data_IF_898067218343
#
_entry.id   IF_898067218343
#
_cell.length_a   1.000
_cell.length_b   1.000
_cell.length_c   1.000
_cell.angle_alpha   90.00
_cell.angle_beta   90.00
_cell.angle_gamma   90.00
#
_symmetry.space_group_name_H-M   'P 1'
#
loop_
_entity.id
_entity.type
_entity.pdbx_description
1 polymer ?
#
# COMPACT_ATOMS: atom_id res chain seq x y z
N UNK A 1 20.82 47.21 -31.29
CA UNK A 1 19.48 47.39 -31.52
C UNK A 1 18.79 46.64 -32.56
N UNK A 2 19.14 46.13 -33.44
CA UNK A 2 18.17 45.43 -34.38
C UNK A 2 17.96 43.72 -33.91
N UNK A 3 19.14 43.58 -33.52
CA UNK A 3 18.90 42.30 -32.71
C UNK A 3 17.53 41.61 -31.94
N UNK A 4 17.48 42.72 -30.84
CA UNK A 4 16.09 42.80 -29.76
C UNK A 4 14.59 43.32 -30.57
N UNK A 5 14.64 43.09 -31.70
CA UNK A 5 13.46 43.95 -32.51
C UNK A 5 13.36 42.55 -33.20
N UNK A 6 13.89 41.49 -33.71
CA UNK A 6 13.65 40.71 -34.75
C UNK A 6 12.18 39.99 -34.03
N UNK A 7 11.14 39.68 -34.43
CA UNK A 7 9.75 38.84 -34.32
C UNK A 7 10.33 37.59 -35.10
N UNK A 8 10.37 36.37 -34.12
CA UNK A 8 10.72 34.99 -34.64
C UNK A 8 9.48 34.88 -35.33
N UNK A 9 9.72 34.36 -36.99
CA UNK A 9 8.72 34.03 -37.75
C UNK A 9 8.96 32.54 -37.92
N UNK A 10 8.31 31.66 -38.70
CA UNK A 10 8.39 30.33 -39.25
C UNK A 10 9.53 29.73 -39.78
N UNK A 11 10.63 30.63 -39.86
CA UNK A 11 11.62 30.46 -40.30
C UNK A 11 12.83 30.49 -39.96
N UNK A 12 12.83 30.48 -38.60
CA UNK A 12 13.98 30.61 -37.40
C UNK A 12 14.92 29.57 -36.99
N UNK A 13 14.62 28.12 -36.92
CA UNK A 13 15.86 27.64 -36.81
C UNK A 13 16.91 27.29 -37.97
N UNK A 14 16.84 28.17 -38.89
CA UNK A 14 17.91 28.59 -39.87
C UNK A 14 18.86 29.56 -39.38
N UNK A 15 18.69 30.14 -37.86
CA UNK A 15 19.64 31.12 -37.84
C UNK A 15 20.06 30.93 -36.44
N UNK A 16 19.61 29.71 -35.92
CA UNK A 16 20.23 28.92 -34.71
C UNK A 16 21.93 28.91 -34.50
N UNK A 17 22.22 28.18 -35.49
CA UNK A 17 23.58 28.14 -35.03
C UNK A 17 24.42 29.36 -34.59
N UNK A 18 24.21 30.49 -35.84
CA UNK A 18 24.83 32.00 -35.44
C UNK A 18 24.27 32.85 -34.41
N UNK A 19 23.40 32.47 -33.58
CA UNK A 19 22.94 33.01 -32.40
C UNK A 19 23.35 32.60 -31.43
N UNK A 20 23.78 31.18 -31.58
CA UNK A 20 24.92 30.34 -30.55
C UNK A 20 26.15 30.58 -30.70
N UNK A 21 26.78 31.09 -31.93
CA UNK A 21 28.15 32.02 -32.06
C UNK A 21 28.03 33.43 -31.12
N UNK A 22 26.98 34.10 -30.90
CA UNK A 22 27.00 35.47 -30.52
C UNK A 22 26.59 35.14 -28.80
N UNK A 23 26.59 33.99 -28.58
CA UNK A 23 26.33 33.56 -26.67
C UNK A 23 27.92 33.95 -26.54
N UNK A 24 28.77 33.87 -27.10
CA UNK A 24 30.29 33.88 -26.79
C UNK A 24 30.65 35.60 -26.82
N UNK A 25 29.58 36.40 -27.48
CA UNK A 25 30.10 38.19 -28.00
C UNK A 25 30.31 38.45 -26.59
N UNK A 26 31.75 39.25 -26.83
CA UNK A 26 32.40 40.20 -26.11
C UNK A 26 31.33 41.42 -25.04
N UNK A 27 30.66 42.07 -25.75
CA UNK A 27 29.36 42.69 -25.46
C UNK A 27 28.68 42.20 -24.78
N UNK A 28 28.15 42.54 -23.49
CA UNK A 28 27.08 41.90 -22.59
C UNK A 28 25.70 42.02 -23.27
N UNK A 29 25.31 43.05 -23.76
CA UNK A 29 24.17 43.59 -24.39
C UNK A 29 23.80 42.22 -25.79
N UNK A 30 24.79 42.22 -26.64
CA UNK A 30 24.93 41.25 -27.63
C UNK A 30 24.45 39.79 -27.22
N UNK A 31 24.78 39.70 -26.24
CA UNK A 31 24.94 37.88 -25.26
C UNK A 31 23.57 37.62 -24.94
N UNK A 32 23.42 38.82 -24.14
CA UNK A 32 21.74 38.62 -23.74
C UNK A 32 21.08 38.85 -24.63
N UNK A 33 20.84 39.52 -25.76
CA UNK A 33 20.00 39.27 -26.62
C UNK A 33 20.16 38.21 -27.55
N UNK A 34 21.07 37.37 -27.42
CA UNK A 34 21.51 35.99 -28.39
C UNK A 34 20.62 35.16 -27.49
N UNK A 35 20.13 35.26 -26.15
CA UNK A 35 19.69 34.11 -25.01
C UNK A 35 18.29 34.61 -25.63
N UNK A 36 17.62 35.71 -25.41
CA UNK A 36 16.68 36.10 -25.30
C UNK A 36 16.03 35.74 -26.74
N UNK A 37 16.35 35.38 -27.73
CA UNK A 37 16.00 34.94 -28.68
C UNK A 37 16.32 33.87 -29.11
N UNK A 38 17.08 33.23 -28.79
CA UNK A 38 17.11 31.94 -28.38
C UNK A 38 15.84 31.09 -27.75
N UNK A 39 15.54 31.72 -26.54
CA UNK A 39 14.55 30.80 -25.76
C UNK A 39 13.03 31.30 -26.22
N UNK A 40 13.23 32.86 -27.38
CA UNK A 40 11.94 32.76 -27.95
C UNK A 40 11.76 31.59 -28.71
N UNK A 41 12.80 31.38 -30.03
CA UNK A 41 13.16 30.62 -30.26
C UNK A 41 12.07 29.21 -30.16
N UNK A 42 12.93 28.94 -29.03
CA UNK A 42 12.29 27.81 -28.24
C UNK A 42 10.84 27.44 -27.60
N UNK A 43 10.38 28.40 -27.53
CA UNK A 43 9.20 28.71 -27.34
C UNK A 43 8.02 28.37 -28.46
N UNK A 44 8.89 28.05 -29.91
CA UNK A 44 7.67 28.24 -31.05
C UNK A 44 8.23 27.45 -31.63
N UNK A 45 9.14 26.44 -31.03
CA UNK A 45 9.16 24.82 -31.34
C UNK A 45 10.39 24.00 -30.57
N UNK A 46 11.24 22.91 -30.51
CA UNK A 46 11.85 22.10 -29.43
C UNK A 46 13.43 22.84 -30.28
N UNK A 47 13.88 23.16 -29.01
CA UNK A 47 15.79 23.33 -29.30
C UNK A 47 16.72 22.57 -29.65
N UNK A 48 17.20 22.42 -29.77
CA UNK A 48 18.85 21.54 -29.75
C UNK A 48 19.30 21.17 -28.55
N UNK A 49 19.41 20.25 -28.46
CA UNK A 49 20.43 20.03 -27.02
C UNK A 49 21.16 20.59 -26.77
N UNK A 50 22.14 21.04 -28.29
CA UNK A 50 23.67 21.35 -28.27
C UNK A 50 23.19 23.21 -27.96
N UNK A 51 22.00 23.43 -28.16
CA UNK A 51 21.56 25.06 -27.74
C UNK A 51 21.39 25.53 -26.21
N UNK A 52 20.54 24.39 -25.41
CA UNK A 52 20.50 24.43 -24.44
C UNK A 52 21.76 24.15 -23.26
N UNK A 53 22.62 23.24 -23.89
CA UNK A 53 24.06 23.42 -22.89
C UNK A 53 24.83 24.71 -23.27
N UNK A 54 24.73 25.44 -24.69
CA UNK A 54 25.39 26.76 -24.82
C UNK A 54 24.83 27.88 -24.13
N UNK A 55 23.63 27.62 -23.65
CA UNK A 55 23.22 28.84 -22.83
C UNK A 55 23.13 28.65 -21.44
N UNK A 56 22.79 27.11 -20.98
CA UNK A 56 23.51 27.24 -19.35
C UNK A 56 24.76 27.27 -19.35
N UNK A 57 25.62 27.31 -20.10
CA UNK A 57 27.46 28.31 -19.79
C UNK A 57 27.28 29.16 -19.01
N UNK A 58 26.48 29.96 -19.66
CA UNK A 58 26.35 31.58 -19.45
C UNK A 58 25.58 31.77 -18.08
N UNK A 59 24.88 30.71 -17.62
CA UNK A 59 24.73 30.54 -15.87
C UNK A 59 25.78 31.36 -15.01
N UNK A 60 26.76 30.94 -15.52
CA UNK A 60 28.31 31.57 -14.66
C UNK A 60 28.81 32.71 -15.49
N UNK A 61 27.99 33.79 -16.16
CA UNK A 61 28.86 34.57 -16.51
C UNK A 61 28.36 35.57 -15.88
N UNK A 62 29.83 36.67 -15.36
CA UNK A 62 29.63 37.83 -14.33
C UNK A 62 29.35 38.94 -14.47
N UNK A 63 28.08 39.12 -15.69
CA UNK A 63 27.25 39.76 -16.21
C UNK A 63 25.83 39.34 -15.56
N UNK A 64 24.99 40.44 -14.92
CA UNK A 64 24.19 39.92 -14.26
C UNK A 64 22.23 39.68 -15.20
N UNK A 65 23.14 40.81 -16.55
CA UNK A 65 22.00 40.83 -17.44
C UNK A 65 21.89 39.78 -18.22
N UNK A 66 23.17 39.03 -18.63
CA UNK A 66 23.68 37.86 -19.36
C UNK A 66 22.76 36.79 -18.82
N UNK A 67 23.26 36.47 -17.21
CA UNK A 67 22.44 35.22 -16.42
C UNK A 67 21.32 35.62 -16.86
N UNK A 68 20.76 36.55 -16.58
CA UNK A 68 19.39 36.44 -15.94
C UNK A 68 18.57 36.41 -17.89
N UNK A 69 18.98 36.41 -18.51
CA UNK A 69 19.10 36.04 -19.91
C UNK A 69 19.17 34.67 -20.20
N UNK A 70 19.83 34.02 -19.75
CA UNK A 70 20.07 32.76 -19.96
C UNK A 70 18.96 31.76 -19.23
N UNK A 71 19.10 32.63 -17.84
CA UNK A 71 17.47 31.97 -16.82
C UNK A 71 16.29 31.63 -17.82
N UNK A 72 16.01 32.73 -18.28
CA UNK A 72 14.81 33.05 -18.80
C UNK A 72 14.71 32.19 -20.34
N UNK A 73 16.01 32.45 -21.02
CA UNK A 73 15.92 31.59 -22.03
C UNK A 73 15.45 29.67 -21.44
N UNK A 74 16.57 29.56 -21.04
CA UNK A 74 16.04 27.97 -20.39
C UNK A 74 14.87 27.87 -19.60
N UNK A 75 13.97 28.91 -18.92
CA UNK A 75 12.94 28.80 -19.04
C UNK A 75 12.04 28.53 -19.71
N UNK A 76 12.29 29.29 -21.27
CA UNK A 76 11.20 28.40 -22.33
C UNK A 76 11.64 27.79 -23.24
N UNK A 77 12.72 27.01 -22.60
CA UNK A 77 12.94 25.45 -23.59
C UNK A 77 12.34 24.27 -22.95
N UNK A 78 11.36 24.38 -21.91
CA UNK A 78 10.72 23.18 -21.85
C UNK A 78 11.47 21.91 -20.80
N UNK A 79 11.65 20.71 -21.32
CA UNK A 79 11.92 19.55 -21.13
C UNK A 79 13.42 19.59 -21.26
N UNK A 80 14.08 20.38 -21.67
CA UNK A 80 15.59 20.52 -21.97
C UNK A 80 16.06 21.21 -20.72
N UNK A 81 15.31 21.83 -20.03
CA UNK A 81 15.65 22.81 -19.23
C UNK A 81 15.70 22.03 -17.71
N UNK A 82 15.30 20.85 -17.83
CA UNK A 82 15.28 19.87 -16.53
C UNK A 82 16.61 19.54 -16.47
N UNK A 83 17.54 19.39 -17.34
CA UNK A 83 18.97 18.73 -17.01
C UNK A 83 19.50 20.08 -16.49
N UNK A 84 19.56 21.23 -16.18
CA UNK A 84 19.58 22.27 -15.54
C UNK A 84 19.37 22.54 -14.25
N UNK A 85 18.22 21.43 -13.59
CA UNK A 85 17.88 22.10 -12.17
C UNK A 85 18.75 23.06 -11.65
N UNK A 86 19.84 22.16 -11.39
CA UNK A 86 20.89 22.04 -9.96
C UNK A 86 21.25 23.52 -10.69
N UNK A 87 21.88 23.89 -11.70
CA UNK A 87 22.63 25.17 -12.43
C UNK A 87 21.47 26.07 -11.49
N UNK A 88 20.63 26.29 -12.20
CA UNK A 88 19.35 27.11 -11.74
C UNK A 88 18.70 27.28 -10.26
N UNK A 89 18.67 26.12 -9.76
CA UNK A 89 18.86 26.31 -7.93
C UNK A 89 19.71 27.22 -7.45
N UNK A 90 21.38 26.76 -7.20
CA UNK A 90 22.19 27.54 -7.10
C UNK A 90 22.63 29.43 -7.17
N UNK A 91 21.29 29.72 -8.23
CA UNK A 91 21.52 31.15 -9.06
C UNK A 91 20.17 31.65 -7.95
N UNK A 92 19.41 31.06 -6.92
CA UNK A 92 18.85 31.23 -5.62
C UNK A 92 19.60 32.25 -4.69
N UNK A 93 20.87 32.42 -4.95
CA UNK A 93 21.86 32.99 -3.80
C UNK A 93 22.86 34.32 -4.27
N UNK A 94 22.19 34.05 -5.79
CA UNK A 94 22.32 35.13 -6.53
C UNK A 94 22.36 36.46 -5.99
N UNK A 95 23.71 37.53 -6.27
CA UNK A 95 23.98 38.80 -5.58
C UNK A 95 22.88 39.53 -6.39
N UNK A 96 22.09 39.59 -7.61
CA UNK A 96 21.49 40.16 -8.30
C UNK A 96 19.90 40.02 -8.12
N UNK A 97 19.00 40.82 -7.47
CA UNK A 97 17.74 39.91 -7.68
C UNK A 97 16.72 39.55 -9.11
N UNK A 98 17.40 40.13 -10.46
CA UNK A 98 17.05 40.00 -11.35
C UNK A 98 17.34 38.66 -11.66
N UNK A 99 18.46 38.09 -10.95
CA UNK A 99 18.86 36.85 -11.58
C UNK A 99 18.03 35.61 -10.27
N UNK A 100 18.24 35.76 -9.44
CA UNK A 100 16.96 35.04 -8.31
C UNK A 100 15.80 34.87 -8.81
N UNK A 101 14.96 36.01 -8.96
CA UNK A 101 13.54 36.29 -9.52
C UNK A 101 13.19 35.13 -10.90
N UNK A 102 14.53 35.61 -12.40
CA UNK A 102 14.53 34.40 -13.22
C UNK A 102 14.47 32.77 -12.77
N UNK A 103 15.47 32.76 -12.06
CA UNK A 103 16.03 31.28 -11.62
C UNK A 103 14.81 30.86 -10.79
N UNK A 104 13.97 31.46 -10.10
CA UNK A 104 12.81 30.93 -9.05
C UNK A 104 11.62 30.55 -9.84
N UNK A 105 11.25 31.37 -11.13
CA UNK A 105 10.36 31.36 -12.38
C UNK A 105 11.11 30.24 -13.31
N UNK A 106 12.19 29.84 -13.40
CA UNK A 106 12.60 28.94 -14.27
C UNK A 106 12.25 27.43 -13.78
N UNK A 107 12.59 27.72 -12.32
CA UNK A 107 12.40 26.23 -11.82
C UNK A 107 10.92 26.09 -11.42
N UNK A 108 9.81 26.53 -11.20
CA UNK A 108 8.81 26.82 -11.26
C UNK A 108 8.34 26.25 -12.15
N UNK A 109 8.45 26.23 -13.27
CA UNK A 109 7.97 26.41 -14.95
C UNK A 109 8.58 24.95 -15.15
N UNK A 110 9.59 23.76 -14.45
CA UNK A 110 9.79 22.39 -14.50
C UNK A 110 9.22 21.63 -14.44
N UNK A 111 8.21 21.89 -14.81
CA UNK A 111 7.18 20.40 -14.01
C UNK A 111 7.71 19.74 -12.98
N UNK A 112 7.28 18.35 -12.94
CA UNK A 112 7.26 17.70 -11.63
C UNK A 112 8.49 17.69 -10.60
N UNK A 113 9.78 17.88 -11.92
CA UNK A 113 11.17 17.82 -11.51
C UNK A 113 11.63 19.25 -10.54
N UNK A 114 10.73 20.18 -11.01
CA UNK A 114 11.20 21.85 -10.95
C UNK A 114 10.41 21.54 -9.27
N UNK A 115 9.13 21.18 -8.88
CA UNK A 115 8.47 21.14 -7.51
C UNK A 115 9.25 20.24 -6.53
N UNK A 116 10.18 19.86 -6.78
CA UNK A 116 11.02 18.99 -5.76
C UNK A 116 12.12 20.04 -5.49
N UNK A 117 11.91 21.08 -5.96
CA UNK A 117 13.29 22.10 -4.99
C UNK A 117 11.82 23.14 -4.30
N UNK A 118 10.95 22.92 -4.16
CA UNK A 118 9.77 23.39 -3.08
C UNK A 118 10.03 23.86 -2.05
N UNK A 119 11.35 23.03 -1.20
CA UNK A 119 11.52 23.74 0.04
C UNK A 119 12.75 24.80 -0.29
N UNK A 120 13.40 25.37 -0.91
CA UNK A 120 14.34 26.02 -1.71
C UNK A 120 14.05 27.20 -1.91
N UNK A 121 12.76 27.14 -2.96
CA UNK A 121 11.79 28.28 -3.19
C UNK A 121 10.90 29.01 -2.39
N UNK A 122 10.50 28.27 -0.95
CA UNK A 122 10.02 28.37 0.35
C UNK A 122 10.95 29.20 1.36
N UNK A 123 12.42 29.02 1.68
CA UNK A 123 13.53 30.19 2.08
C UNK A 123 13.64 31.13 1.15
N UNK A 124 13.25 31.23 -0.13
CA UNK A 124 13.20 32.77 -0.49
C UNK A 124 12.25 33.62 0.03
N UNK A 125 11.01 33.13 0.75
CA UNK A 125 9.78 34.00 1.01
C UNK A 125 10.48 34.71 1.98
N UNK A 126 11.38 34.57 2.88
CA UNK A 126 12.08 35.19 3.85
C UNK A 126 13.25 36.24 3.38
N UNK A 127 13.45 36.50 2.27
CA UNK A 127 14.48 37.26 1.27
C UNK A 127 14.55 38.74 1.47
N UNK A 128 15.42 39.84 1.56
CA UNK A 128 15.21 40.84 1.89
C UNK A 128 14.87 41.95 0.79
N UNK A 129 14.81 41.29 -0.49
CA UNK A 129 14.07 41.41 -1.24
C UNK A 129 12.88 41.15 -1.76
N UNK A 130 12.12 42.44 -1.49
CA UNK A 130 10.50 42.26 -2.00
C UNK A 130 10.22 41.30 -3.47
N UNK A 131 11.01 41.61 -4.26
CA UNK A 131 10.82 41.14 -5.25
C UNK A 131 10.94 39.83 -5.54
N UNK A 132 11.92 39.09 -4.77
CA UNK A 132 12.46 38.06 -4.75
C UNK A 132 11.50 37.17 -4.07
N UNK A 133 10.86 37.87 -2.67
CA UNK A 133 9.73 37.31 -1.90
C UNK A 133 8.35 37.04 -2.79
N UNK A 134 8.28 38.05 -3.71
CA UNK A 134 6.94 37.54 -4.24
C UNK A 134 7.13 36.43 -5.61
N UNK A 135 8.17 36.79 -6.21
CA UNK A 135 8.56 35.36 -7.00
C UNK A 135 8.71 33.73 -6.32
N UNK A 136 8.88 34.39 -4.84
CA UNK A 136 8.66 32.99 -4.22
C UNK A 136 7.46 32.22 -4.29
N UNK A 137 6.66 32.93 -3.67
CA UNK A 137 5.17 33.00 -3.60
C UNK A 137 4.51 32.22 -4.35
N UNK A 138 4.49 33.06 -6.03
CA UNK A 138 4.15 32.98 -7.07
C UNK A 138 4.69 31.41 -7.74
N UNK A 139 5.40 31.43 -7.16
CA UNK A 139 6.33 29.68 -7.50
C UNK A 139 5.83 28.81 -6.80
N UNK A 140 5.77 28.96 -5.59
CA UNK A 140 4.57 27.81 -4.60
C UNK A 140 3.53 27.77 -5.05
N UNK A 141 2.91 28.78 -4.96
CA UNK A 141 1.64 28.59 -5.95
C UNK A 141 1.17 27.83 -7.03
N UNK A 142 2.26 28.04 -8.11
CA UNK A 142 2.80 27.32 -9.40
C UNK A 142 2.69 25.77 -9.52
N UNK A 143 3.14 25.14 -8.53
CA UNK A 143 4.08 24.26 -7.58
C UNK A 143 3.42 22.95 -7.32
N UNK A 144 1.42 23.45 -7.56
CA UNK A 144 0.57 22.36 -6.71
C UNK A 144 1.12 21.96 -5.03
N UNK A 145 0.73 21.15 -5.15
CA UNK A 145 0.49 20.29 -4.04
C UNK A 145 1.64 20.53 -2.84
N UNK A 146 2.85 20.51 -3.69
CA UNK A 146 4.55 20.35 -2.88
C UNK A 146 4.62 22.10 -2.44
N UNK A 147 3.56 22.92 -3.55
CA UNK A 147 3.73 24.41 -2.19
C UNK A 147 3.06 24.07 -1.92
N UNK A 148 1.39 24.32 -1.84
CA UNK A 148 0.48 23.81 -0.52
C UNK A 148 1.24 23.69 0.54
N UNK A 149 2.25 22.56 0.89
CA UNK A 149 2.70 22.29 2.06
C UNK A 149 3.91 23.19 2.35
N UNK A 150 3.57 24.22 2.07
CA UNK A 150 4.40 25.32 2.97
C UNK A 150 3.14 26.44 2.90
N UNK A 151 2.04 26.58 3.17
CA UNK A 151 0.94 26.88 3.29
C UNK A 151 1.01 28.15 4.62
N UNK A 152 1.64 27.60 5.93
CA UNK A 152 1.75 28.31 6.94
C UNK A 152 2.94 29.18 6.46
N UNK A 153 3.61 29.32 6.27
CA UNK A 153 5.29 30.59 5.49
C UNK A 153 4.28 31.50 4.71
N UNK A 154 3.42 30.52 3.72
CA UNK A 154 3.22 31.97 2.73
C UNK A 154 2.02 32.55 3.60
N UNK A 155 1.68 32.28 4.93
CA UNK A 155 -0.03 32.53 4.94
C UNK A 155 0.92 34.07 6.22
N UNK A 156 1.88 33.76 6.41
CA UNK A 156 2.91 34.73 7.39
C UNK A 156 3.06 36.28 6.62
N UNK A 157 3.27 35.93 5.16
CA UNK A 157 3.63 36.85 4.22
C UNK A 157 2.24 37.96 4.16
N UNK A 158 0.72 37.16 4.44
CA UNK A 158 -0.51 38.16 4.05
C UNK A 158 -0.11 39.61 4.77
N UNK A 159 0.96 39.62 5.85
CA UNK A 159 1.05 40.90 6.55
C UNK A 159 2.33 41.34 6.25
N UNK A 160 2.71 40.77 4.59
CA UNK A 160 3.76 41.56 4.94
C UNK A 160 3.92 43.01 4.39
N UNK A 161 5.28 43.72 4.70
CA UNK A 161 5.21 45.17 5.00
C UNK A 161 4.69 45.80 3.14
N UNK A 162 5.31 44.59 2.23
CA UNK A 162 5.68 45.28 1.28
C UNK A 162 3.98 44.52 0.19
N UNK A 163 3.45 45.26 -0.13
CA UNK A 163 2.39 45.09 -0.70
C UNK A 163 1.79 44.11 -1.76
N UNK A 164 2.79 44.25 -2.92
CA UNK A 164 2.65 42.98 -3.69
C UNK A 164 2.72 41.92 -2.99
N UNK A 165 3.79 41.60 -1.79
CA UNK A 165 3.97 40.42 -1.41
C UNK A 165 3.29 39.88 -0.27
N UNK A 166 2.05 40.64 -0.16
CA UNK A 166 1.01 40.70 0.64
C UNK A 166 -0.17 39.75 -0.13
N UNK A 167 -0.23 40.35 -1.37
CA UNK A 167 -1.45 40.50 -2.37
C UNK A 167 -0.79 39.10 -3.00
N UNK A 168 0.31 38.60 -3.37
CA UNK A 168 0.69 37.35 -3.78
C UNK A 168 0.25 36.78 -2.65
N UNK A 169 0.65 36.31 -1.74
CA UNK A 169 0.13 35.38 -0.56
C UNK A 169 -0.90 35.15 -0.37
N UNK A 170 -2.15 36.01 -0.28
CA UNK A 170 -3.43 35.99 0.15
C UNK A 170 -4.04 34.95 -1.37
N UNK A 171 -3.53 35.42 -2.37
CA UNK A 171 -3.66 34.78 -3.82
C UNK A 171 -3.67 33.12 -3.36
N UNK A 172 -2.18 33.01 -3.34
CA UNK A 172 -1.55 31.85 -3.06
C UNK A 172 -2.47 30.67 -2.00
N UNK A 173 -2.62 31.47 -0.95
CA UNK A 173 -3.22 30.66 0.30
C UNK A 173 -4.63 30.57 -0.48
N UNK A 174 -5.09 31.25 -1.61
CA UNK A 174 -6.55 30.97 -1.87
C UNK A 174 -6.94 29.56 -2.73
N UNK A 175 -5.47 29.91 -3.44
CA UNK A 175 -5.28 28.30 -4.61
C UNK A 175 -4.89 27.33 -3.46
N UNK A 176 -4.41 26.96 -2.60
CA UNK A 176 -3.82 25.95 -1.73
C UNK A 176 -4.91 25.74 -0.37
N UNK A 177 -6.02 26.32 -0.23
CA UNK A 177 -7.37 26.23 -0.17
C UNK A 177 -8.14 25.68 -0.78
N UNK A 178 -8.41 25.70 -2.11
CA UNK A 178 -8.71 25.02 -3.00
C UNK A 178 -8.50 23.87 -3.54
N UNK A 179 -7.19 23.63 -3.71
CA UNK A 179 -6.50 22.40 -3.92
C UNK A 179 -6.30 21.25 -2.72
N UNK A 180 -6.69 22.12 -1.12
CA UNK A 180 -7.16 20.86 -0.22
C UNK A 180 -8.40 20.44 -0.20
N UNK A 181 -9.67 21.37 -0.34
CA UNK A 181 -10.75 21.14 -0.85
C UNK A 181 -11.21 20.04 -1.68
N UNK A 182 -10.67 20.51 -2.90
CA UNK A 182 -10.67 19.29 -4.14
C UNK A 182 -9.78 18.24 -3.69
N UNK A 183 -8.39 17.93 -2.97
CA UNK A 183 -7.99 16.47 -2.29
C UNK A 183 -8.74 15.96 -1.52
N UNK A 184 -9.48 16.99 -0.70
CA UNK A 184 -10.88 16.50 0.32
C UNK A 184 -11.87 15.94 -0.51
N UNK A 185 -12.21 16.68 -1.62
CA UNK A 185 -13.63 15.90 -2.07
C UNK A 185 -13.18 14.69 -3.17
N UNK A 186 -12.19 14.49 -3.42
CA UNK A 186 -11.56 13.61 -3.85
C UNK A 186 -10.83 12.44 -2.84
N UNK A 187 -10.74 12.78 -2.14
CA UNK A 187 -10.78 11.25 -0.88
C UNK A 187 -11.74 10.94 -0.60
N UNK A 188 -12.77 11.80 -0.32
CA UNK A 188 -14.19 11.70 0.04
C UNK A 188 -14.60 10.42 -1.12
N UNK A 189 -14.68 11.29 -2.52
CA UNK A 189 -15.23 10.11 -3.84
C UNK A 189 -14.20 8.88 -3.78
N UNK A 190 -13.23 9.08 -3.07
CA UNK A 190 -12.56 7.63 -3.05
C UNK A 190 -12.30 6.70 -2.04
N UNK A 191 -13.12 7.31 -0.72
CA UNK A 191 -13.71 7.01 0.31
C UNK A 191 -14.57 6.06 0.11
N UNK A 192 -15.55 6.88 -0.83
CA UNK A 192 -16.95 5.81 -1.51
C UNK A 192 -16.34 4.73 -2.69
N UNK A 193 -15.29 4.55 -2.84
CA UNK A 193 -15.05 3.38 -4.21
C UNK A 193 -13.56 2.74 -3.60
N UNK A 194 -13.60 2.25 -2.71
CA UNK A 194 -12.43 1.64 -2.18
C UNK A 194 -12.94 -0.23 -2.33
N UNK A 195 -12.41 -0.67 -3.82
CA UNK A 195 -12.68 -1.61 -3.94
C UNK A 195 -11.55 -3.10 -2.97
N UNK A 196 -12.04 -2.69 -1.77
CA UNK A 196 -11.00 -3.30 -0.63
C UNK A 196 -11.61 -4.32 0.01
N UNK A 197 -10.59 -5.79 -0.14
CA UNK A 197 -10.93 -6.54 0.64
C UNK A 197 -10.21 -6.62 2.09
N UNK A 198 -11.04 -7.28 2.69
CA UNK A 198 -10.83 -7.20 4.34
C UNK A 198 -10.11 -9.21 4.50
N UNK A 199 -8.87 -9.46 5.00
CA UNK A 199 -8.49 -10.80 4.95
C UNK A 199 -8.21 -11.06 6.72
N UNK A 200 -8.71 -12.04 6.80
CA UNK A 200 -8.54 -12.66 8.61
C UNK A 200 -7.64 -13.85 8.49
N UNK A 201 -6.48 -13.26 9.40
CA UNK A 201 -5.50 -14.32 8.96
C UNK A 201 -5.86 -15.97 10.34
N UNK A 202 -5.67 -16.98 9.57
CA UNK A 202 -5.88 -18.33 10.24
C UNK A 202 -4.25 -18.75 11.67
N UNK A 203 -5.10 -19.53 12.31
CA UNK A 203 -4.19 -20.09 13.55
C UNK A 203 -3.07 -20.68 12.81
N UNK A 204 -1.57 -20.56 13.05
CA UNK A 204 -0.16 -20.96 13.18
C UNK A 204 0.20 -20.43 11.51
N UNK A 205 -0.14 -18.96 11.14
CA UNK A 205 -0.24 -18.88 10.00
C UNK A 205 1.77 -19.14 9.56
N UNK A 206 2.04 -19.19 8.42
CA UNK A 206 3.47 -19.41 7.70
C UNK A 206 4.01 -18.35 7.53
N UNK A 207 3.87 -17.31 7.72
CA UNK A 207 4.49 -16.32 7.73
C UNK A 207 5.68 -16.02 9.10
N UNK A 208 6.70 -16.11 8.13
CA UNK A 208 8.22 -16.54 9.12
C UNK A 208 8.64 -14.73 9.72
N UNK A 209 9.15 -14.83 11.03
CA UNK A 209 10.12 -15.92 12.12
C UNK A 209 8.94 -16.30 12.61
N UNK A 210 7.36 -15.95 12.79
CA UNK A 210 6.49 -16.50 13.83
C UNK A 210 5.28 -16.06 13.42
N UNK A 211 4.48 -17.55 13.39
CA UNK A 211 2.76 -17.41 13.47
C UNK A 211 1.96 -16.51 13.59
N UNK A 212 0.76 -15.88 12.99
CA UNK A 212 0.01 -15.09 13.37
C UNK A 212 -0.17 -14.88 14.90
N UNK A 213 -0.24 -15.83 15.54
CA UNK A 213 -0.31 -15.75 17.01
C UNK A 213 0.46 -15.60 17.84
N UNK A 214 0.97 -14.83 18.52
CA UNK A 214 2.52 -14.24 19.28
C UNK A 214 2.40 -13.86 20.72
N UNK A 215 3.13 -14.09 21.62
CA UNK A 215 3.07 -13.21 22.79
C UNK A 215 3.68 -12.15 23.26
N UNK A 216 2.92 -11.21 23.11
CA UNK A 216 2.32 -9.34 22.78
C UNK A 216 1.67 -9.21 21.90
N UNK A 217 1.05 -9.63 21.34
CA UNK A 217 0.07 -9.75 20.62
C UNK A 217 -1.66 -8.46 20.96
N UNK A 218 -1.58 -7.68 20.22
CA UNK A 218 -3.08 -6.77 20.51
C UNK A 218 -2.18 -5.68 21.59
N UNK A 219 -0.78 -5.84 21.55
CA UNK A 219 -0.51 -4.70 22.76
C UNK A 219 -0.55 -3.15 22.01
N UNK A 220 -0.26 -2.89 20.87
CA UNK A 220 -0.92 -1.41 20.42
C UNK A 220 -2.44 -1.62 20.22
N UNK A 221 -3.25 -2.15 20.45
CA UNK A 221 -4.69 -1.80 20.15
C UNK A 221 -5.54 -2.18 21.64
N UNK A 222 -5.01 -2.53 22.61
CA UNK A 222 -5.76 -3.02 24.02
C UNK A 222 -6.28 -1.64 24.39
N UNK A 223 -5.75 -0.78 23.94
CA UNK A 223 -6.19 0.78 25.46
C UNK A 223 -7.40 1.47 24.13
N UNK A 224 -7.23 0.83 22.98
CA UNK A 224 -8.64 1.32 22.52
C UNK A 224 -10.04 1.27 23.28
N UNK A 225 -11.11 2.43 23.23
CA UNK A 225 -12.31 1.35 24.12
C UNK A 225 -13.03 0.39 23.82
N UNK A 226 -13.13 0.36 22.27
CA UNK A 226 -13.86 -0.87 21.63
C UNK A 226 -13.10 -1.79 21.84
N UNK A 227 -12.20 -2.12 21.97
CA UNK A 227 -10.90 -3.10 22.30
C UNK A 227 -11.01 -3.55 23.81
N UNK A 228 -10.94 -2.81 24.39
CA UNK A 228 -11.24 -2.97 26.10
C UNK A 228 -12.73 -3.53 25.92
N UNK A 229 -13.89 -3.02 25.70
CA UNK A 229 -15.38 -3.26 26.32
C UNK A 229 -15.24 -4.96 25.61
N UNK A 230 -14.54 -5.28 23.72
CA UNK A 230 -14.48 -6.57 23.50
C UNK A 230 -13.53 -7.27 24.60
N UNK A 231 -12.33 -7.38 25.12
CA UNK A 231 -11.69 -8.06 25.65
C UNK A 231 -12.30 -8.46 26.94
N UNK A 232 -13.12 -7.68 27.46
CA UNK A 232 -14.24 -7.90 28.81
C UNK A 232 -15.29 -8.67 28.46
N UNK A 233 -15.46 -8.56 27.20
CA UNK A 233 -16.84 -9.88 26.99
C UNK A 233 -16.11 -10.72 26.95
N UNK A 234 -15.07 -10.92 26.25
CA UNK A 234 -14.43 -12.14 25.52
C UNK A 234 -14.16 -12.93 26.61
N UNK A 235 -13.19 -12.26 27.94
CA UNK A 235 -13.14 -12.72 29.20
C UNK A 235 -14.06 -13.68 30.13
N UNK A 236 -15.51 -13.08 30.05
CA UNK A 236 -16.70 -13.41 30.31
C UNK A 236 -17.12 -14.67 29.87
N UNK A 237 -17.16 -14.85 28.30
CA UNK A 237 -17.83 -15.96 27.48
C UNK A 237 -16.62 -16.97 27.97
N UNK A 238 -15.25 -16.70 27.77
CA UNK A 238 -14.32 -18.10 27.89
C UNK A 238 -13.66 -18.16 29.13
N UNK A 239 -14.14 -17.33 30.02
CA UNK A 239 -13.65 -17.89 31.48
C UNK A 239 -12.54 -17.59 31.88
N UNK A 240 -11.64 -16.54 31.43
CA UNK A 240 -10.01 -17.07 31.72
C UNK A 240 -9.47 -15.53 31.06
N UNK A 241 -8.53 -14.74 31.07
CA UNK A 241 -8.31 -13.64 30.45
C UNK A 241 -7.37 -13.68 29.20
N UNK A 242 -7.91 -13.45 28.57
CA UNK A 242 -7.00 -14.10 26.84
C UNK A 242 -6.11 -12.54 26.89
N UNK A 243 -6.44 -11.50 27.11
CA UNK A 243 -5.29 -10.44 26.88
C UNK A 243 -4.69 -10.78 27.26
N UNK A 244 -4.13 -11.25 28.72
CA UNK A 244 -3.12 -11.60 29.80
C UNK A 244 -1.92 -12.68 28.86
N UNK A 245 -3.49 -13.94 28.45
CA UNK A 245 -2.60 -14.78 27.76
C UNK A 245 -1.71 -14.48 26.65
N UNK A 246 -2.20 -13.37 25.79
CA UNK A 246 -1.54 -13.00 24.79
C UNK A 246 -0.58 -12.02 24.65
N UNK A 247 -0.25 -11.31 26.18
CA UNK A 247 0.48 -10.19 26.24
C UNK A 247 1.66 -11.18 27.15
N UNK A 248 1.34 -11.82 27.80
CA UNK A 248 2.51 -12.43 29.06
C UNK A 248 2.79 -13.74 28.75
N UNK A 249 1.89 -14.60 28.17
CA UNK A 249 1.92 -16.16 27.93
C UNK A 249 1.03 -17.46 28.60
N UNK A 250 1.74 -18.39 29.10
CA UNK A 250 3.04 -18.71 28.20
C UNK A 250 2.70 -19.00 27.05
N UNK A 251 3.81 -19.23 26.18
CA UNK A 251 3.23 -19.17 24.48
C UNK A 251 3.10 -20.84 24.14
N UNK A 252 3.33 -21.62 24.93
CA UNK A 252 3.05 -22.98 24.85
C UNK A 252 1.22 -23.05 24.95
N UNK A 253 0.64 -22.24 26.18
CA UNK A 253 -0.58 -22.56 25.99
C UNK A 253 -1.17 -21.50 24.98
N UNK A 254 -0.60 -20.22 24.58
CA UNK A 254 -1.31 -19.57 23.41
C UNK A 254 -1.47 -20.70 22.43
N UNK A 255 -0.28 -21.76 21.99
CA UNK A 255 -0.07 -22.18 20.57
C UNK A 255 -1.45 -23.74 20.83
N UNK A 256 -1.80 -23.79 21.55
CA UNK A 256 -2.94 -24.92 21.62
C UNK A 256 -4.09 -24.71 21.06
N UNK A 257 -4.87 -25.18 20.39
CA UNK A 257 -5.77 -24.75 19.50
C UNK A 257 -7.29 -24.12 20.23
N UNK A 258 -7.35 -24.68 21.15
CA UNK A 258 -8.33 -23.87 22.26
C UNK A 258 -8.19 -22.61 22.74
N UNK A 259 -7.03 -21.93 22.85
CA UNK A 259 -6.36 -20.57 22.89
C UNK A 259 -6.27 -19.61 22.18
N UNK A 260 -5.43 -20.27 21.34
CA UNK A 260 -5.07 -19.73 19.41
C UNK A 260 -6.47 -18.99 18.95
N UNK A 261 -6.84 -20.03 19.04
CA UNK A 261 -8.28 -19.72 17.79
C UNK A 261 -9.07 -18.08 18.26
N UNK A 262 -9.85 -18.44 19.71
CA UNK A 262 -10.01 -17.17 20.72
C UNK A 262 -9.21 -16.33 20.14
N UNK A 263 -7.66 -16.11 20.68
CA UNK A 263 -6.60 -15.01 20.49
C UNK A 263 -6.49 -14.55 19.27
N UNK A 264 -6.57 -15.40 17.78
CA UNK A 264 -6.53 -14.64 16.88
C UNK A 264 -8.05 -14.31 16.08
N UNK A 265 -9.22 -14.71 16.88
CA UNK A 265 -10.45 -14.11 16.84
C UNK A 265 -10.68 -12.13 17.25
N UNK A 266 -9.96 -12.63 18.42
CA UNK A 266 -10.53 -11.26 18.88
C UNK A 266 -9.48 -10.16 18.46
N UNK A 267 -7.81 -10.73 18.33
CA UNK A 267 -7.35 -9.79 17.44
C UNK A 267 -7.38 -9.56 16.16
N UNK A 268 -8.35 -9.83 15.45
CA UNK A 268 -8.78 -9.88 13.58
C UNK A 268 -9.55 -8.80 14.25
N UNK A 269 -10.56 -9.25 15.30
CA UNK A 269 -11.93 -7.82 15.67
C UNK A 269 -10.81 -6.60 15.85
N UNK A 270 -10.06 -6.74 17.28
CA UNK A 270 -8.99 -5.69 17.56
C UNK A 270 -8.26 -4.95 16.39
N UNK A 271 -7.95 -5.34 15.69
CA UNK A 271 -7.12 -4.95 14.40
C UNK A 271 -8.09 -4.17 13.45
N UNK A 272 -8.58 -4.80 12.89
CA UNK A 272 -10.54 -4.20 12.52
C UNK A 272 -10.72 -2.62 13.04
N UNK A 273 -10.88 -2.27 14.66
CA UNK A 273 -10.99 -1.35 15.05
C UNK A 273 -9.27 -0.56 15.05
N UNK A 274 -8.27 -0.78 14.38
CA UNK A 274 -6.97 0.36 14.28
C UNK A 274 -7.66 0.59 13.09
N UNK A 275 -8.07 -0.44 12.16
CA UNK A 275 -8.26 -0.12 10.47
C UNK A 275 -9.18 1.02 10.61
N UNK A 276 -10.51 0.70 11.20
CA UNK A 276 -10.99 1.85 11.16
C UNK A 276 -11.27 2.97 12.05
N UNK A 277 -10.11 3.14 12.21
CA UNK A 277 -9.39 4.04 12.43
C UNK A 277 -8.48 5.27 11.46
N UNK A 278 -7.66 4.24 11.14
CA UNK A 278 -6.75 4.64 9.87
C UNK A 278 -7.35 4.73 8.37
N UNK A 279 -8.11 3.86 7.99
CA UNK A 279 -8.82 3.93 6.72
C UNK A 279 -10.58 3.74 7.24
N UNK A 280 -11.48 4.19 7.89
CA UNK A 280 -12.54 4.18 7.30
C UNK A 280 -13.61 3.30 6.32
N UNK A 281 -12.93 3.69 5.17
CA UNK A 281 -13.49 3.37 4.40
C UNK A 281 -13.29 1.86 3.73
N UNK A 282 -12.51 1.68 4.01
CA UNK A 282 -11.52 -0.03 3.36
C UNK A 282 -12.26 -0.49 4.64
N UNK A 283 -12.59 0.12 6.07
CA UNK A 283 -13.17 -1.05 7.41
C UNK A 283 -14.70 -0.98 7.19
N UNK A 284 -15.25 -0.49 6.67
CA UNK A 284 -16.46 -0.09 7.00
C UNK A 284 -17.43 -0.18 5.44
N UNK A 285 -16.67 -0.56 4.69
CA UNK A 285 -17.46 -1.22 3.15
C UNK A 285 -16.34 -1.86 2.21
N UNK A 286 -16.25 -3.30 2.96
CA UNK A 286 -15.54 -4.20 2.22
C UNK A 286 -16.21 -4.42 1.40
N UNK A 287 -15.88 -4.83 -0.28
CA UNK A 287 -16.25 -5.15 -1.36
C UNK A 287 -16.62 -6.96 -1.16
N UNK A 288 -15.29 -7.44 -0.31
CA UNK A 288 -15.15 -8.53 -0.10
C UNK A 288 -14.35 -8.87 1.05
N UNK A 289 -14.78 -10.33 1.73
CA UNK A 289 -13.86 -10.89 2.99
C UNK A 289 -13.25 -12.06 2.78
N UNK A 290 -12.26 -12.46 3.15
CA UNK A 290 -11.76 -13.86 2.89
C UNK A 290 -10.97 -14.50 4.29
N UNK A 291 -10.92 -15.59 5.00
CA UNK A 291 -9.94 -15.36 5.91
C UNK A 291 -9.65 -16.91 5.73
N UNK A 292 -8.11 -17.42 6.28
CA UNK A 292 -7.78 -18.47 6.06
C UNK A 292 -8.21 -19.38 7.24
N UNK A 293 -9.10 -20.75 7.04
CA UNK A 293 -9.43 -21.54 7.90
C UNK A 293 -10.64 -20.38 9.15
N UNK A 294 -9.90 -20.46 10.27
CA UNK A 294 -10.11 -19.72 11.31
C UNK A 294 -10.94 -18.26 11.40
N UNK A 295 -10.17 -17.83 10.05
CA UNK A 295 -10.79 -16.01 10.16
C UNK A 295 -11.68 -15.82 8.84
N UNK A 296 -12.44 -17.38 8.72
CA UNK A 296 -14.14 -17.07 8.25
C UNK A 296 -14.83 -17.22 9.14
N UNK A 297 -14.70 -17.28 10.43
CA UNK A 297 -15.53 -17.49 11.96
C UNK A 297 -15.61 -15.91 12.48
N UNK A 298 -17.18 -15.88 12.87
CA UNK A 298 -17.56 -14.78 13.09
C UNK A 298 -18.34 -15.19 15.26
N UNK A 299 -18.40 -16.02 15.66
CA UNK A 299 -19.05 -16.31 16.97
C UNK A 299 -18.95 -17.22 17.76
N UNK A 300 -18.28 -18.47 16.98
CA UNK A 300 -18.45 -20.05 17.80
C UNK A 300 -17.14 -20.45 18.13
N UNK A 301 -16.45 -19.33 18.16
CA UNK A 301 -14.56 -19.98 17.65
C UNK A 301 -14.12 -20.79 18.82
N UNK A 302 -14.63 -20.65 20.02
CA UNK A 302 -13.94 -21.58 21.23
C UNK A 302 -14.68 -22.80 20.91
N UNK A 303 -15.67 -23.35 20.69
CA UNK A 303 -16.30 -24.28 20.66
C UNK A 303 -15.80 -25.59 19.42
N UNK A 304 -15.35 -24.30 18.11
CA UNK A 304 -14.91 -24.63 17.17
C UNK A 304 -13.52 -25.44 18.07
N UNK A 305 -12.39 -24.72 18.72
CA UNK A 305 -11.23 -25.03 19.25
C UNK A 305 -11.11 -25.72 19.61
N UNK A 306 -12.27 -26.67 20.82
CA UNK A 306 -12.07 -27.23 21.51
C UNK A 306 -12.68 -28.56 20.94
N UNK A 307 -13.89 -28.57 19.88
CA UNK A 307 -13.99 -29.94 18.77
C UNK A 307 -12.56 -29.70 18.45
N UNK A 308 -12.43 -29.73 17.56
CA UNK A 308 -10.84 -30.25 17.01
C UNK A 308 -10.05 -30.43 17.62
N UNK A 309 -9.40 -30.07 19.05
CA UNK A 309 -8.92 -30.39 19.96
C UNK A 309 -9.01 -31.68 20.38
N UNK A 310 -10.15 -31.81 20.43
CA UNK A 310 -10.54 -33.00 21.04
C UNK A 310 -10.50 -34.17 20.03
N UNK A 311 -10.53 -33.52 18.67
CA UNK A 311 -10.53 -34.87 17.42
C UNK A 311 -9.07 -35.36 17.25
N UNK A 312 -8.50 -34.41 17.65
CA UNK A 312 -6.72 -34.27 17.48
C UNK A 312 -6.50 -35.26 18.68
N UNK A 313 -7.11 -35.53 19.36
CA UNK A 313 -6.56 -36.11 20.67
C UNK A 313 -7.32 -37.39 20.67
N UNK A 314 -8.06 -37.82 19.62
CA UNK A 314 -8.91 -38.75 19.96
C UNK A 314 -8.34 -39.80 19.08
N UNK A 315 -7.30 -39.61 17.72
CA UNK A 315 -6.30 -40.65 17.31
C UNK A 315 -5.02 -39.83 16.41
N UNK A 316 -4.11 -40.66 16.98
CA UNK A 316 -2.75 -39.91 16.00
C UNK A 316 -2.81 -39.81 15.21
N UNK A 317 -2.76 -38.54 15.09
CA UNK A 317 -2.59 -37.61 13.70
C UNK A 317 -1.83 -36.51 13.39
N UNK A 318 -1.41 -36.17 12.20
CA UNK A 318 -0.31 -34.97 11.91
C UNK A 318 -0.74 -34.56 10.76
N UNK A 319 0.42 -33.31 10.39
CA UNK A 319 0.22 -32.62 9.33
C UNK A 319 1.92 -32.21 8.88
N UNK A 320 2.06 -32.10 7.60
CA UNK A 320 3.24 -31.82 7.14
C UNK A 320 3.19 -30.19 6.29
N UNK A 321 4.00 -29.02 5.91
CA UNK A 321 3.75 -28.21 5.22
C UNK A 321 4.62 -29.00 3.68
N UNK A 322 4.47 -29.07 2.54
CA UNK A 322 4.70 -29.55 1.34
C UNK A 322 5.12 -28.28 -0.03
N UNK A 323 6.40 -28.05 -0.31
CA UNK A 323 6.55 -26.76 -0.99
C UNK A 323 7.28 -27.76 -2.59
N UNK A 324 7.49 -27.32 -3.75
CA UNK A 324 7.87 -28.17 -5.20
C UNK A 324 7.33 -28.66 -5.61
N UNK A 325 6.15 -29.34 -5.45
CA UNK A 325 5.70 -30.70 -6.19
C UNK A 325 4.21 -30.22 -7.26
N UNK A 326 3.80 -30.29 -7.81
CA UNK A 326 2.08 -30.08 -8.55
C UNK A 326 1.50 -31.02 -8.02
N UNK A 327 -0.24 -30.14 -7.60
CA UNK A 327 -0.74 -30.20 -7.07
C UNK A 327 -1.26 -32.08 -7.21
N UNK A 328 -1.47 -32.51 -8.72
CA UNK A 328 -1.59 -33.82 -8.97
C UNK A 328 -0.63 -34.67 -8.24
N UNK A 329 0.76 -33.98 -8.54
CA UNK A 329 2.03 -34.98 -7.59
C UNK A 329 1.28 -35.56 -6.11
N UNK A 330 1.01 -34.49 -5.61
CA UNK A 330 0.82 -34.47 -4.50
C UNK A 330 -0.31 -35.20 -3.88
N UNK A 331 -1.37 -35.13 -4.67
CA UNK A 331 -2.63 -35.86 -4.41
C UNK A 331 -2.07 -37.59 -4.79
N UNK A 332 -0.99 -37.89 -6.30
CA UNK A 332 -0.86 -39.13 -6.15
C UNK A 332 0.12 -39.29 -4.92
N UNK A 333 1.12 -38.73 -4.39
CA UNK A 333 1.70 -39.09 -3.10
C UNK A 333 0.80 -39.38 -2.15
N UNK A 334 -0.05 -38.59 -1.47
CA UNK A 334 -1.25 -38.85 -0.59
C UNK A 334 -1.62 -40.39 -0.39
N UNK A 335 -2.68 -40.29 -1.56
CA UNK A 335 -2.82 -42.07 -1.92
C UNK A 335 -1.87 -43.11 -1.90
N UNK A 336 -0.80 -42.41 -2.25
CA UNK A 336 0.49 -43.77 -2.17
C UNK A 336 1.00 -44.80 -0.64
N UNK A 337 0.54 -43.01 -0.04
CA UNK A 337 0.95 -42.79 1.58
C UNK A 337 0.07 -43.68 2.11
N UNK A 338 -1.05 -43.90 2.18
CA UNK A 338 -2.54 -45.01 2.64
C UNK A 338 -1.91 -46.08 2.80
N UNK A 339 -2.53 -46.32 4.15
CA UNK A 339 -1.91 -48.51 4.51
C UNK A 339 -3.70 -49.09 4.05
N UNK A 340 -4.76 -48.32 3.98
CA UNK A 340 -6.02 -48.81 3.46
C UNK A 340 -7.03 -47.65 3.59
N UNK A 341 -8.15 -48.41 3.12
CA UNK A 341 -8.80 -47.20 2.70
C UNK A 341 -9.68 -46.23 3.78
N UNK A 342 -9.50 -46.68 5.19
CA UNK A 342 -10.12 -45.79 5.92
C UNK A 342 -8.51 -45.24 6.93
N UNK A 343 -7.69 -45.27 6.19
CA UNK A 343 -6.57 -44.08 6.47
C UNK A 343 -7.03 -43.04 5.68
N UNK A 344 -6.17 -41.35 6.40
CA UNK A 344 -6.27 -40.75 6.22
C UNK A 344 -5.26 -39.82 5.65
N UNK A 345 -5.05 -39.95 4.64
CA UNK A 345 -3.71 -38.70 3.78
C UNK A 345 -4.23 -38.07 2.74
N UNK A 346 -4.70 -36.60 2.60
CA UNK A 346 -4.88 -35.95 2.20
C UNK A 346 -4.36 -33.97 2.33
N UNK A 347 -4.41 -33.28 0.87
CA UNK A 347 -3.98 -32.19 1.01
C UNK A 347 -5.18 -31.70 1.87
N UNK A 348 -4.59 -30.61 3.00
CA UNK A 348 -5.37 -29.85 3.72
C UNK A 348 -5.61 -28.22 3.25
N UNK A 349 -4.31 -27.65 2.96
CA UNK A 349 -4.57 -26.19 2.38
C UNK A 349 -3.83 -26.61 1.21
N UNK A 350 -4.04 -25.69 0.13
CA UNK A 350 -3.47 -25.50 -1.04
C UNK A 350 -3.74 -23.71 -0.96
N UNK A 351 -2.19 -23.19 -0.24
CA UNK A 351 -1.61 -21.99 -0.08
C UNK A 351 -1.25 -21.00 -1.38
N UNK A 352 -0.34 -21.46 -2.19
CA UNK A 352 0.59 -20.87 -3.32
C UNK A 352 0.60 -21.87 -4.46
N UNK A 353 1.14 -21.44 -5.27
CA UNK A 353 1.45 -22.36 -6.83
C UNK A 353 3.21 -23.39 -6.02
N UNK A 354 2.07 -24.65 -5.98
CA UNK A 354 3.25 -25.62 -5.61
C UNK A 354 3.48 -25.52 -4.38
N UNK A 355 2.68 -25.16 -3.13
CA UNK A 355 2.87 -24.75 -1.85
C UNK A 355 1.43 -25.35 -1.33
N UNK A 356 1.68 -26.16 -0.15
CA UNK A 356 0.71 -27.29 0.30
C UNK A 356 0.75 -27.44 1.40
N UNK A 357 -0.35 -27.82 2.36
CA UNK A 357 -0.34 -28.08 3.54
C UNK A 357 -0.84 -29.64 3.42
N UNK A 358 -0.28 -31.00 3.74
CA UNK A 358 -1.11 -32.43 3.86
C UNK A 358 -1.03 -32.66 5.27
N UNK A 359 -2.18 -33.16 5.53
CA UNK A 359 -2.67 -34.10 7.12
C UNK A 359 -3.34 -35.19 6.64
N UNK A 360 -3.46 -36.02 8.12
CA UNK A 360 -4.16 -37.17 7.91
C UNK A 360 -3.63 -38.28 9.33
N UNK A 361 -3.67 -39.32 9.36
CA UNK A 361 -3.18 -40.09 10.60
C UNK A 361 -1.19 -40.40 10.32
N UNK A 362 -0.99 -40.18 11.28
CA UNK A 362 0.51 -39.87 11.51
C UNK A 362 1.58 -41.44 11.08
N UNK A 363 0.94 -42.40 11.04
CA UNK A 363 1.03 -43.56 9.56
C UNK A 363 1.88 -42.94 8.25
N UNK A 364 0.74 -42.60 8.29
CA UNK A 364 0.36 -42.18 6.78
C UNK A 364 1.20 -40.48 6.23
N UNK A 365 1.01 -40.19 6.81
CA UNK A 365 2.10 -38.66 6.98
C UNK A 365 3.47 -39.12 7.52
N UNK A 366 3.89 -40.26 7.98
CA UNK A 366 5.16 -40.30 7.90
C UNK A 366 5.53 -40.84 6.85
N UNK A 367 4.94 -41.74 5.70
CA UNK A 367 4.97 -42.29 4.61
C UNK A 367 5.38 -40.85 3.36
N UNK A 368 4.18 -40.52 3.42
CA UNK A 368 3.98 -39.19 2.91
C UNK A 368 5.15 -38.13 2.82
N UNK A 369 5.88 -37.91 4.13
CA UNK A 369 7.10 -37.04 4.32
C UNK A 369 7.96 -37.36 3.76
N UNK A 370 8.31 -39.21 3.89
CA UNK A 370 9.58 -39.67 3.32
C UNK A 370 9.84 -39.47 1.77
N UNK A 371 8.98 -39.66 1.38
CA UNK A 371 8.18 -39.88 -0.12
C UNK A 371 8.40 -38.78 -1.06
N UNK A 372 7.66 -37.61 -0.09
CA UNK A 372 7.67 -36.19 -0.36
C UNK A 372 9.23 -35.56 -0.64
N UNK A 373 10.13 -35.64 0.18
CA UNK A 373 11.69 -35.29 0.66
C UNK A 373 12.35 -36.29 -0.73
N UNK A 374 12.14 -37.61 -1.24
CA UNK A 374 12.49 -38.48 -1.87
C UNK A 374 12.27 -38.04 -3.74
N UNK A 375 11.32 -37.43 -4.02
CA UNK A 375 10.24 -36.91 -4.93
C UNK A 375 11.52 -35.81 -5.32
N UNK A 376 12.19 -35.61 -7.00
CA UNK A 376 12.49 -35.05 -7.57
C UNK A 376 11.24 -33.71 -7.67
N UNK A 377 12.22 -32.42 -7.76
CA UNK A 377 11.26 -31.31 -7.21
C UNK A 377 10.79 -30.48 -6.14
N UNK A 378 10.67 -31.62 -5.45
CA UNK A 378 10.15 -30.73 -4.26
C UNK A 378 11.24 -30.31 -3.07
N UNK A 379 10.92 -28.71 -2.67
CA UNK A 379 11.77 -27.83 -2.59
C UNK A 379 11.82 -28.10 -1.05
N UNK A 380 10.60 -28.40 -0.51
CA UNK A 380 10.54 -28.70 0.90
C UNK A 380 9.69 -29.92 1.58
N UNK A 381 9.78 -30.84 2.71
CA UNK A 381 8.31 -31.33 3.05
C UNK A 381 8.97 -31.31 4.54
N UNK A 382 7.96 -30.98 5.52
CA UNK A 382 8.23 -30.40 7.09
C UNK A 382 7.28 -30.91 7.95
N UNK A 383 7.33 -31.62 9.15
CA UNK A 383 6.06 -31.72 9.73
C UNK A 383 5.98 -30.42 10.42
N UNK A 384 4.70 -29.91 10.69
CA UNK A 384 4.29 -28.71 11.22
C UNK A 384 4.33 -28.95 12.62
N UNK A 385 4.30 -28.44 13.88
CA UNK A 385 3.38 -27.98 15.01
C UNK A 385 2.29 -27.91 15.61
N UNK A 386 1.60 -28.44 14.68
CA UNK A 386 -0.04 -28.51 14.87
C UNK A 386 -0.27 -29.39 15.82
N UNK A 387 -1.27 -29.32 16.32
CA UNK A 387 -2.03 -30.45 17.44
C UNK A 387 -2.87 -31.35 16.85
N UNK A 388 -3.37 -31.37 15.59
CA UNK A 388 -3.96 -32.20 14.65
C UNK A 388 -3.89 -32.22 13.01
N UNK A 389 -4.57 -32.87 12.63
CA UNK A 389 -5.29 -33.44 10.77
C UNK A 389 -5.92 -32.26 10.56
N UNK A 390 -6.21 -31.32 10.57
CA UNK A 390 -6.96 -29.97 10.33
C UNK A 390 -7.33 -30.08 8.87
N UNK A 391 -8.56 -29.71 8.34
CA UNK A 391 -9.10 -29.51 6.85
C UNK A 391 -8.83 -31.02 6.06
N UNK A 392 -9.33 -32.14 6.82
CA UNK A 392 -9.56 -33.69 6.65
C UNK A 392 -10.32 -34.47 7.32
N UNK A 393 -10.74 -35.56 6.84
CA UNK A 393 -12.09 -36.95 7.69
C UNK A 393 -11.39 -36.60 8.52
N UNK A 394 -10.29 -36.50 9.08
CA UNK A 394 -9.92 -36.75 10.75
C UNK A 394 -11.06 -36.13 11.74
N UNK A 395 -11.06 -35.01 10.96
CA UNK A 395 -12.10 -33.43 11.95
C UNK A 395 -13.87 -34.14 11.72
N UNK A 396 -14.16 -35.13 10.96
CA UNK A 396 -15.68 -35.54 11.21
C UNK A 396 -16.40 -34.94 13.04
N UNK A 397 -16.10 -35.68 13.56
CA UNK A 397 -16.55 -35.75 15.14
C UNK A 397 -16.22 -34.25 15.38
N UNK A 398 -14.95 -33.23 14.91
CA UNK A 398 -15.35 -31.79 15.13
C UNK A 398 -16.48 -31.11 14.75
N UNK A 399 -16.68 -31.30 13.11
CA UNK A 399 -17.91 -30.71 11.98
C UNK A 399 -18.72 -31.28 12.84
N UNK A 400 -19.21 -32.12 13.46
CA UNK A 400 -20.78 -32.91 13.98
C UNK A 400 -21.02 -31.52 15.12
N UNK A 401 -19.63 -31.82 15.94
CA UNK A 401 -20.47 -30.76 17.04
C UNK A 401 -20.65 -29.43 16.65
N UNK A 402 -19.56 -28.94 16.40
CA UNK A 402 -19.77 -27.79 15.42
C UNK A 402 -21.10 -27.36 14.57
N UNK A 403 -21.83 -27.99 13.74
CA UNK A 403 -22.97 -28.19 12.75
C UNK A 403 -24.08 -28.04 13.94
N UNK A 404 -23.73 -28.66 14.96
CA UNK A 404 -25.13 -28.66 15.95
C UNK A 404 -24.94 -27.50 16.33
N UNK A 405 -23.83 -27.11 16.98
CA UNK A 405 -24.28 -25.15 17.27
C UNK A 405 -24.21 -24.13 16.90
N UNK A 406 -23.99 -24.76 15.26
CA UNK A 406 -24.13 -23.45 14.04
C UNK A 406 -25.74 -23.28 13.85
N UNK A 407 -26.06 -24.68 13.97
CA UNK A 407 -27.85 -24.77 14.14
C UNK A 407 -28.36 -23.96 15.13
N UNK A 408 -28.37 -24.29 16.21
CA UNK A 408 -28.93 -23.45 17.50
C UNK A 408 -28.81 -22.14 17.24
N UNK A 409 -27.51 -21.79 16.64
CA UNK A 409 -27.27 -19.81 16.37
C UNK A 409 -27.70 -19.28 14.89
N UNK A 410 -28.15 -20.44 14.08
CA UNK A 410 -28.38 -19.98 12.86
C UNK A 410 -30.02 -19.19 12.50
N UNK A 411 -31.04 -19.18 13.66
CA UNK A 411 -32.10 -18.29 13.72
C UNK A 411 -31.49 -16.75 13.98
N UNK A 412 -30.56 -16.31 14.89
CA UNK A 412 -29.85 -14.91 14.83
C UNK A 412 -28.88 -14.88 14.07
N UNK A 413 -28.33 -15.52 12.76
CA UNK A 413 -27.52 -15.37 12.18
C UNK A 413 -28.19 -13.83 11.01
N UNK A 414 -27.26 -13.56 10.33
CA UNK A 414 -27.45 -12.81 8.93
C UNK A 414 -26.92 -13.39 7.87
N UNK A 415 -27.67 -12.95 6.58
CA UNK A 415 -26.99 -13.27 4.84
C UNK A 415 -25.85 -12.17 5.39
N UNK A 416 -24.74 -12.44 4.44
CA UNK A 416 -23.24 -11.89 4.40
C UNK A 416 -23.93 -10.56 4.06
N UNK A 417 -23.28 -9.17 4.02
CA UNK A 417 -23.53 -7.85 3.29
C UNK A 417 -22.56 -7.46 2.35
N UNK A 418 -20.85 -8.38 2.01
CA UNK A 418 -20.54 -7.72 1.15
C UNK A 418 -20.42 -9.26 0.41
N UNK A 419 -19.49 -9.14 -0.75
CA UNK A 419 -18.65 -11.44 -1.38
C UNK A 419 -18.33 -11.42 -0.13
N UNK A 420 -18.46 -13.33 0.03
CA UNK A 420 -17.32 -14.17 0.80
C UNK A 420 -16.64 -14.95 -0.06
N UNK A 421 -15.36 -15.00 0.22
CA UNK A 421 -14.50 -16.11 -0.66
C UNK A 421 -14.40 -17.30 0.34
N UNK A 422 -14.89 -18.07 0.49
CA UNK A 422 -14.69 -19.58 0.80
C UNK A 422 -14.03 -20.84 0.57
N UNK A 423 -13.04 -20.62 1.67
CA UNK A 423 -12.20 -21.63 1.58
C UNK A 423 -12.42 -23.08 1.31
N UNK A 424 -13.73 -23.60 1.31
CA UNK A 424 -14.72 -25.01 0.94
C UNK A 424 -14.37 -25.00 -0.81
N UNK A 425 -14.56 -23.79 -1.47
CA UNK A 425 -14.85 -24.04 -2.90
C UNK A 425 -13.44 -23.41 -3.77
N UNK A 426 -12.99 -22.58 -2.71
CA UNK A 426 -12.00 -21.63 -3.57
C UNK A 426 -12.96 -20.44 -3.95
N UNK A 427 -14.25 -19.78 -3.91
CA UNK A 427 -14.99 -19.19 -4.99
C UNK A 427 -15.75 -18.32 -4.38
N UNK A 428 -15.99 -17.77 -4.93
CA UNK A 428 -17.22 -15.96 -4.49
C UNK A 428 -18.79 -16.65 -3.78
N UNK A 429 -19.02 -16.25 -2.82
CA UNK A 429 -20.41 -16.49 -2.25
C UNK A 429 -20.72 -15.19 -2.11
N UNK A 430 -21.62 -14.76 -3.21
CA UNK A 430 -22.17 -13.28 -3.03
C UNK A 430 -22.93 -13.08 -1.92
N UNK A 431 -22.70 -11.62 -1.69
CA UNK A 431 -23.45 -11.02 -0.68
C UNK A 431 -25.05 -11.40 -0.66
N UNK A 432 -25.61 -11.24 0.24
CA UNK A 432 -27.14 -12.08 0.80
C UNK A 432 -27.67 -13.21 0.65
N UNK A 433 -26.51 -14.33 0.45
CA UNK A 433 -26.82 -15.94 0.58
C UNK A 433 -27.08 -16.05 1.36
N UNK A 434 -27.90 -17.18 1.47
CA UNK A 434 -29.31 -17.86 2.77
C UNK A 434 -28.26 -17.86 3.66
N UNK A 435 -28.76 -17.47 4.76
CA UNK A 435 -27.96 -18.44 5.75
C UNK A 435 -27.70 -19.72 5.80
N UNK A 436 -28.52 -20.68 5.87
CA UNK A 436 -28.57 -22.13 6.02
C UNK A 436 -27.60 -22.79 4.69
N UNK A 437 -27.26 -22.68 3.93
CA UNK A 437 -25.79 -22.28 2.83
C UNK A 437 -24.46 -21.80 3.56
N UNK A 438 -24.64 -21.07 4.61
CA UNK A 438 -23.39 -20.60 5.36
C UNK A 438 -22.92 -21.34 6.34
N UNK A 439 -24.01 -22.10 7.22
CA UNK A 439 -23.84 -22.64 8.06
C UNK A 439 -23.21 -23.95 7.82
N UNK A 440 -23.66 -24.83 6.77
CA UNK A 440 -23.09 -25.83 6.12
C UNK A 440 -22.17 -26.00 5.94
N UNK A 441 -21.51 -24.77 4.94
CA UNK A 441 -20.10 -24.68 4.28
C UNK A 441 -19.17 -24.51 5.62
N UNK A 442 -20.18 -23.33 6.64
CA UNK A 442 -18.86 -23.45 7.40
C UNK A 442 -18.33 -24.70 8.29
N UNK A 443 -19.23 -25.74 8.63
CA UNK A 443 -18.97 -26.94 8.99
C UNK A 443 -18.30 -27.54 8.27
N UNK A 444 -18.34 -28.15 6.82
CA UNK A 444 -17.93 -28.37 6.06
C UNK A 444 -15.96 -28.09 6.05
N UNK A 445 -16.24 -27.03 6.40
CA UNK A 445 -14.66 -26.64 5.98
C UNK A 445 -13.83 -27.11 6.71
N UNK A 446 -14.02 -27.91 7.77
CA UNK A 446 -13.14 -28.49 9.08
C UNK A 446 -12.73 -29.78 8.66
N UNK A 447 -13.39 -30.03 7.44
CA UNK A 447 -13.05 -31.50 6.94
C UNK A 447 -12.47 -31.54 5.24
N UNK A 448 -12.68 -30.57 4.88
CA UNK A 448 -12.38 -30.53 3.39
C UNK A 448 -11.05 -29.42 3.28
N UNK A 449 -10.34 -29.75 2.17
CA UNK A 449 -9.04 -28.59 1.85
C UNK A 449 -9.79 -27.40 1.80
N UNK A 450 -8.35 -26.62 2.48
CA UNK A 450 -8.68 -24.80 2.34
C UNK A 450 -8.47 -24.68 1.02
N UNK A 451 -8.84 -24.03 0.07
CA UNK A 451 -8.67 -23.48 -1.20
C UNK A 451 -8.47 -22.22 -1.40
N UNK A 452 -7.35 -21.61 -0.59
CA UNK A 452 -6.75 -20.20 -0.11
C UNK A 452 -6.08 -19.59 -1.19
N UNK A 453 -5.32 -20.38 -2.22
CA UNK A 453 -4.41 -19.65 -3.73
C UNK A 453 -6.00 -19.15 -4.50
N UNK A 454 -6.94 -20.22 -4.79
CA UNK A 454 -8.31 -20.03 -5.59
C UNK A 454 -9.16 -18.79 -4.94
N UNK A 455 -9.26 -18.52 -3.71
CA UNK A 455 -9.91 -17.21 -2.78
C UNK A 455 -8.97 -15.86 -3.69
N UNK A 456 -7.72 -16.39 -3.07
CA UNK A 456 -6.89 -15.22 -3.43
C UNK A 456 -7.30 -15.09 -5.66
N UNK A 457 -6.90 -15.65 -6.23
CA UNK A 457 -7.17 -16.02 -7.60
C UNK A 457 -8.47 -15.00 -7.90
N UNK A 458 -9.27 -15.68 -7.38
CA UNK A 458 -10.59 -15.01 -7.34
C UNK A 458 -11.06 -13.69 -6.97
N UNK A 459 -10.40 -13.51 -6.14
CA UNK A 459 -10.14 -11.82 -5.55
C UNK A 459 -9.94 -10.99 -6.89
N UNK A 460 -8.49 -11.51 -7.06
CA UNK A 460 -7.72 -10.57 -8.08
C UNK A 460 -8.71 -10.58 -9.33
N UNK A 461 -8.88 -11.70 -9.94
CA UNK A 461 -10.11 -11.81 -11.52
C UNK A 461 -11.49 -10.81 -11.05
N UNK A 462 -11.66 -10.68 -9.75
CA UNK A 462 -13.22 -9.65 -9.58
C UNK A 462 -12.73 -8.44 -9.56
N UNK A 463 -11.58 -8.09 -9.59
CA UNK A 463 -11.14 -7.05 -10.05
C UNK A 463 -10.53 -6.19 -8.53
N UNK A 464 -10.11 -6.96 -7.77
CA UNK A 464 -9.64 -6.33 -6.55
C UNK A 464 -8.12 -6.05 -6.09
N UNK A 465 -8.03 -4.91 -6.14
CA UNK A 465 -6.62 -4.38 -5.69
C UNK A 465 -6.07 -4.54 -4.37
N UNK A 466 -6.73 -3.90 -3.94
CA UNK A 466 -6.40 -3.67 -2.39
C UNK A 466 -6.98 -4.46 -1.33
N UNK A 467 -6.02 -5.07 -0.39
CA UNK A 467 -5.79 -6.02 0.37
C UNK A 467 -5.19 -5.43 2.05
N UNK A 468 -6.22 -5.87 3.01
CA UNK A 468 -6.17 -5.70 4.28
C UNK A 468 -6.11 -6.72 5.05
N UNK A 469 -4.74 -6.69 5.57
CA UNK A 469 -4.88 -8.14 6.71
C UNK A 469 -4.98 -7.74 7.95
N UNK A 470 -5.73 -8.32 9.03
CA UNK A 470 -6.56 -7.94 10.39
C UNK A 470 -5.17 -8.64 11.11
N UNK A 471 -3.61 -8.35 11.29
CA UNK A 471 -3.35 -9.16 12.71
C UNK A 471 -2.55 -7.94 13.54
#
# INVERSE_FOLDING_TARGET
MALSQMQVGSDSSRFESQLTDLLKDPAPEVSAAACKVLGQMAASGSPSSSTASAVAELLSDPSPAVKASAVESLACMGDEAEAFLEPLCRLFNDKSWKVRVAAVRAVAGCGELGQMYASEVCRLTTNTDARTRVAAVKALEKMGERGACFDEEVEMLMSDNDPEVALAAKKAIQTFFDLKAAALENQTKMAAIAEAALLFPGQGSLVAPRGSQYVKMMSDVKDLPTVKDMLTTAQKILGYDLLKLCLEGPEDQLEQTKFCQPAMYVGGLAGMELLRKENPGAAENPIAVAGLSLGEYTALVKLRGEAMQEAAEASPQKMISLAGLSKEKVEKLCNESKSGPEDVCQIANILFPNGFSCAGSKAAIAKLLEKANATEGCLQAKELKTSGAFHTKCMMPAREKLLAALKEVEPKMKPPTCDLYANLTGAKIPAGTPVPKIVEMLADQLTNCVEWMPCMQAMIQDGISDFYESW
#
